data_IF_092427362920
#
_entry.id   IF_092427362920
#
_cell.length_a   1.000
_cell.length_b   1.000
_cell.length_c   1.000
_cell.angle_alpha   90.00
_cell.angle_beta   90.00
_cell.angle_gamma   90.00
#
_symmetry.space_group_name_H-M   'P 1'
#
loop_
_entity.id
_entity.type
_entity.pdbx_description
1 polymer ?
#
# COMPACT_ATOMS: atom_id res chain seq x y z
N UNK A 1 -9.10 5.83 8.75
CA UNK A 1 -8.10 6.29 8.78
C UNK A 1 -8.08 7.41 9.38
N UNK A 2 -6.90 7.95 10.61
CA UNK A 2 -7.66 9.02 11.42
C UNK A 2 -7.12 10.45 10.83
N UNK A 3 -8.57 11.10 11.03
CA UNK A 3 -8.33 12.53 10.16
C UNK A 3 -7.93 13.35 11.17
N UNK A 4 -7.17 14.36 11.30
CA UNK A 4 -6.94 14.88 12.38
C UNK A 4 -7.85 16.10 12.44
N UNK A 5 -8.38 16.58 13.19
CA UNK A 5 -9.53 17.86 13.01
C UNK A 5 -9.29 19.25 12.66
N UNK A 6 -9.56 19.49 11.80
CA UNK A 6 -8.56 21.25 11.25
C UNK A 6 -9.05 22.21 12.52
N UNK A 7 -10.04 22.22 13.84
CA UNK A 7 -9.90 23.14 14.92
C UNK A 7 -9.00 22.57 15.63
N UNK A 8 -8.90 21.25 15.77
CA UNK A 8 -7.50 20.79 17.26
C UNK A 8 -6.21 21.38 16.53
N UNK A 9 -6.30 21.37 15.20
CA UNK A 9 -4.94 22.36 14.68
C UNK A 9 -4.86 23.71 14.65
N UNK A 10 -5.68 24.58 14.61
CA UNK A 10 -5.99 26.09 14.89
C UNK A 10 -5.59 26.38 16.31
N UNK A 11 -6.18 25.49 17.62
CA UNK A 11 -5.67 26.21 18.47
C UNK A 11 -4.06 25.65 19.13
N UNK A 12 -3.73 25.55 18.81
CA UNK A 12 -2.17 24.71 18.70
C UNK A 12 -0.87 26.21 18.01
N UNK A 13 -0.42 26.48 18.97
CA UNK A 13 0.60 27.27 18.89
C UNK A 13 1.88 26.79 17.41
N UNK A 14 2.05 27.42 17.08
CA UNK A 14 2.73 27.24 15.34
C UNK A 14 3.92 26.64 15.56
N UNK A 15 4.82 26.44 16.90
CA UNK A 15 5.58 25.06 16.57
C UNK A 15 5.05 23.79 17.00
N UNK A 16 3.86 23.57 17.92
CA UNK A 16 3.13 22.32 17.82
C UNK A 16 2.84 21.87 16.63
N UNK A 17 1.86 23.03 15.81
CA UNK A 17 1.40 23.07 14.91
C UNK A 17 2.49 22.19 13.49
N UNK A 18 3.14 22.69 13.33
CA UNK A 18 4.41 22.39 12.75
C UNK A 18 4.71 20.71 13.11
N UNK A 19 4.85 20.39 14.45
CA UNK A 19 5.67 19.34 14.21
C UNK A 19 4.40 17.82 14.29
N UNK A 20 3.04 18.36 14.69
CA UNK A 20 2.57 17.71 14.38
C UNK A 20 1.33 17.18 12.88
N UNK A 21 1.95 18.78 12.34
CA UNK A 21 1.81 18.10 10.61
C UNK A 21 3.29 17.63 10.02
N UNK A 22 4.34 17.56 10.32
CA UNK A 22 5.06 16.88 9.94
C UNK A 22 4.77 14.76 10.54
N UNK A 23 4.46 14.92 11.41
CA UNK A 23 4.07 13.69 12.33
C UNK A 23 2.73 13.04 11.34
N UNK A 24 2.14 13.39 11.43
CA UNK A 24 0.86 13.51 10.46
C UNK A 24 1.13 12.82 9.46
N UNK A 25 2.22 13.38 8.88
CA UNK A 25 2.63 13.50 7.29
C UNK A 25 2.93 11.77 7.01
N UNK A 26 4.04 12.04 7.99
CA UNK A 26 5.00 10.30 8.16
C UNK A 26 3.63 9.25 8.60
N UNK A 27 3.10 9.34 9.52
CA UNK A 27 1.74 8.54 9.53
C UNK A 27 1.11 8.31 8.32
N UNK A 28 0.78 9.15 7.64
CA UNK A 28 0.00 9.09 6.90
C UNK A 28 0.81 8.24 5.78
N UNK A 29 1.67 8.29 5.43
CA UNK A 29 2.84 7.87 4.80
C UNK A 29 3.06 6.33 4.81
N UNK A 30 2.87 5.50 6.39
CA UNK A 30 3.23 4.86 6.79
C UNK A 30 1.80 4.53 6.60
N UNK A 31 0.73 4.29 6.64
CA UNK A 31 -0.72 3.90 6.54
C UNK A 31 -0.90 3.86 5.13
N UNK A 32 -0.19 4.51 4.07
CA UNK A 32 -0.73 4.48 2.42
C UNK A 32 0.31 2.73 2.35
N UNK A 33 1.29 2.66 2.78
CA UNK A 33 2.54 1.52 2.57
C UNK A 33 1.73 0.36 3.03
N UNK A 34 1.27 0.37 4.25
CA UNK A 34 0.25 -0.61 4.73
C UNK A 34 -1.21 -0.84 4.27
N UNK A 35 -1.50 -0.16 3.89
CA UNK A 35 -3.13 -1.15 2.94
C UNK A 35 -2.83 -0.91 1.66
N UNK A 36 -1.19 -1.13 1.05
CA UNK A 36 -0.59 -1.23 -0.38
C UNK A 36 -0.42 -2.79 0.30
N UNK A 37 0.92 -2.90 1.53
CA UNK A 37 0.79 -4.42 1.42
C UNK A 37 -0.62 -5.14 1.83
N UNK A 38 -1.67 -4.87 2.64
CA UNK A 38 -2.91 -5.58 2.64
C UNK A 38 -3.26 -5.84 1.62
N UNK A 39 -3.31 -5.14 0.73
CA UNK A 39 -4.11 -4.86 -0.87
C UNK A 39 -3.48 -5.98 -1.48
N UNK A 40 -1.90 -6.33 -1.53
CA UNK A 40 -1.25 -7.33 -2.43
C UNK A 40 -1.48 -8.38 -1.63
N UNK A 41 -1.31 -8.46 -0.22
CA UNK A 41 -1.29 -9.80 0.25
C UNK A 41 -2.46 -10.69 0.50
N UNK A 42 -3.65 -9.92 0.06
CA UNK A 42 -5.05 -10.34 0.03
C UNK A 42 -5.51 -10.93 -2.04
N UNK A 43 -4.62 -9.93 -2.82
CA UNK A 43 -4.83 -10.10 -4.32
C UNK A 43 -4.11 -11.58 -4.44
N UNK A 44 -2.85 -11.35 -3.88
CA UNK A 44 -1.67 -12.51 -4.62
C UNK A 44 -1.92 -13.72 -3.41
N UNK A 45 -1.94 -13.36 -2.30
CA UNK A 45 -2.36 -14.94 -1.88
C UNK A 45 -3.81 -15.73 -2.33
N UNK A 46 -4.83 -14.88 -2.47
CA UNK A 46 -6.03 -15.53 -3.76
C UNK A 46 -5.32 -16.26 -4.72
N UNK A 47 -4.47 -15.24 -5.65
CA UNK A 47 -4.02 -15.80 -6.58
C UNK A 47 -3.09 -16.81 -6.55
N UNK A 48 -2.25 -17.02 -5.62
CA UNK A 48 -1.13 -18.19 -5.77
C UNK A 48 -1.36 -19.34 -5.46
N UNK A 49 -2.66 -19.23 -4.05
CA UNK A 49 -3.33 -20.40 -3.58
C UNK A 49 -4.95 -20.98 -4.14
N UNK A 50 -5.63 -20.44 -5.07
CA UNK A 50 -6.24 -20.51 -5.49
C UNK A 50 -6.74 -22.17 -5.66
N UNK A 51 -6.35 -22.95 -5.89
CA UNK A 51 -6.49 -24.27 -6.22
C UNK A 51 -5.09 -25.17 -5.30
N UNK A 52 -4.56 -24.85 -4.45
CA UNK A 52 -3.50 -25.91 -3.70
C UNK A 52 -4.04 -25.89 -2.22
N UNK A 53 -3.91 -27.16 -1.63
CA UNK A 53 -3.98 -27.01 -0.31
C UNK A 53 -3.07 -26.56 0.73
N UNK A 54 -3.49 -25.76 1.55
CA UNK A 54 -1.96 -25.04 2.62
C UNK A 54 -2.19 -26.33 3.64
N UNK A 55 -0.81 -26.59 3.22
CA UNK A 55 -0.11 -27.78 4.06
C UNK A 55 0.43 -27.47 4.99
N UNK A 56 1.06 -26.30 5.27
CA UNK A 56 2.00 -25.89 5.98
C UNK A 56 1.75 -24.40 6.57
N UNK A 57 2.13 -23.73 7.95
CA UNK A 57 2.11 -22.70 8.48
C UNK A 57 3.46 -21.45 7.71
N UNK A 58 4.29 -21.93 7.01
CA UNK A 58 5.26 -21.31 6.40
C UNK A 58 5.14 -21.50 4.62
N UNK A 59 5.29 -20.43 3.68
CA UNK A 59 5.64 -20.32 2.47
C UNK A 59 6.20 -21.56 1.97
N UNK A 60 5.85 -22.11 1.19
CA UNK A 60 6.85 -23.29 0.13
C UNK A 60 7.58 -22.34 -0.71
N UNK A 61 8.13 -22.75 -1.50
CA UNK A 61 9.56 -22.41 -2.26
C UNK A 61 8.40 -21.73 -3.88
N UNK A 62 7.46 -22.44 -4.28
CA UNK A 62 6.28 -22.17 -5.39
C UNK A 62 5.09 -21.04 -4.81
N UNK A 63 5.38 -20.92 -4.07
CA UNK A 63 4.17 -19.96 -3.19
C UNK A 63 5.09 -18.77 -2.88
N UNK A 64 6.40 -18.90 -2.57
CA UNK A 64 7.26 -17.44 -2.64
C UNK A 64 7.61 -16.97 -4.37
N UNK A 65 7.68 -17.86 -5.19
CA UNK A 65 8.33 -17.12 -6.15
C UNK A 65 7.01 -17.06 -6.97
N UNK A 66 5.77 -17.15 -6.42
CA UNK A 66 4.56 -17.18 -7.19
C UNK A 66 4.25 -15.83 -6.58
N UNK A 67 4.50 -15.26 -5.03
CA UNK A 67 3.97 -13.93 -4.72
C UNK A 67 4.71 -12.90 -4.92
N UNK A 68 6.12 -13.77 -5.28
CA UNK A 68 6.96 -12.68 -6.22
C UNK A 68 6.62 -11.84 -7.20
N UNK A 69 6.19 -13.13 -8.20
CA UNK A 69 5.83 -12.76 -9.21
C UNK A 69 4.51 -12.05 -9.35
N UNK A 70 3.68 -12.34 -8.67
CA UNK A 70 2.02 -11.66 -8.32
C UNK A 70 2.63 -9.72 -7.91
N UNK A 71 3.21 -10.08 -7.23
CA UNK A 71 3.60 -8.20 -7.31
C UNK A 71 4.12 -7.44 -7.99
N UNK A 72 5.40 -8.15 -8.41
CA UNK A 72 6.15 -7.58 -9.67
C UNK A 72 4.91 -7.13 -10.86
N UNK A 73 4.10 -8.49 -11.36
CA UNK A 73 3.17 -8.18 -12.90
C UNK A 73 2.55 -7.45 -11.98
N UNK A 74 1.45 -6.64 -10.87
CA UNK A 74 1.00 -5.74 -10.85
C UNK A 74 1.61 -4.52 -10.83
N UNK A 75 2.82 -4.20 -10.29
CA UNK A 75 3.98 -3.15 -10.44
C UNK A 75 4.28 -2.50 -12.13
N UNK A 76 4.37 -3.62 -12.50
CA UNK A 76 4.72 -3.76 -14.17
C UNK A 76 3.14 -3.57 -14.64
N UNK A 77 2.20 -3.76 -14.49
CA UNK A 77 0.91 -3.46 -15.20
C UNK A 77 0.57 -2.14 -14.57
N UNK A 78 0.29 -1.55 -13.64
CA UNK A 78 0.72 -0.28 -12.97
C UNK A 78 1.52 1.05 -13.62
N UNK A 79 2.08 0.34 -13.68
CA UNK A 79 3.36 1.41 -14.45
C UNK A 79 3.18 2.06 -15.75
N UNK A 80 2.48 0.78 -16.59
CA UNK A 80 1.92 0.55 -17.99
C UNK A 80 0.71 1.34 -17.78
N UNK A 81 -0.32 1.11 -17.62
CA UNK A 81 -1.56 1.85 -16.91
C UNK A 81 -1.56 3.59 -17.00
N UNK A 82 -0.35 3.74 -15.98
CA UNK A 82 -0.49 5.01 -15.56
C UNK A 82 0.66 6.01 -16.97
N UNK A 83 1.54 5.21 -17.47
CA UNK A 83 1.88 6.00 -18.90
C UNK A 83 1.08 5.76 -19.75
N UNK A 84 0.10 5.23 -19.85
CA UNK A 84 -0.89 5.36 -21.18
C UNK A 84 -1.92 6.36 -20.41
N UNK A 85 -2.26 6.42 -19.36
CA UNK A 85 -3.04 7.92 -18.75
C UNK A 85 -2.63 9.01 -19.22
N UNK A 86 -1.18 8.82 -18.77
CA UNK A 86 -0.64 10.56 -19.24
C UNK A 86 -0.50 10.38 -20.70
N UNK A 87 0.11 9.65 -21.25
CA UNK A 87 -0.44 9.64 -22.72
C UNK A 87 -1.15 10.32 -23.29
N UNK A 88 -2.05 10.27 -22.62
CA UNK A 88 -3.86 10.24 -23.12
C UNK A 88 -3.99 11.25 -22.97
N UNK A 89 -3.53 12.35 -22.35
CA UNK A 89 -3.78 13.87 -21.16
C UNK A 89 -3.21 15.09 -22.30
N UNK A 90 -2.60 15.00 -23.57
CA UNK A 90 -1.83 15.92 -24.74
C UNK A 90 -2.95 15.12 -25.96
#
# INVERSE_FOLDING_TARGET
>A
MASVSQTALQNLDDTSRKEIMQFVESEQSKSKVQLSIHNFTDMCFKKCNANKPITSGNLDTNEEQCLTNCLNRFLDTNIKVVQALQGTQK
#
